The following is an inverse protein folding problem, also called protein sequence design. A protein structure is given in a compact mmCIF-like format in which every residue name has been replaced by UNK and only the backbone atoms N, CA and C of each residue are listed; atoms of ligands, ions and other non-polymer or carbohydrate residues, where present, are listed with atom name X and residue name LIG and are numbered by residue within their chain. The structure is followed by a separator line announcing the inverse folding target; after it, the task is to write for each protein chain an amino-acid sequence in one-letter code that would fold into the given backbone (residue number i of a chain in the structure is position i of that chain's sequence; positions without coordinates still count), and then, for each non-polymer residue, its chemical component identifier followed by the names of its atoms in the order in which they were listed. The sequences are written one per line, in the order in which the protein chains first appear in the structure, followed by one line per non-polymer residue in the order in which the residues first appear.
data_IF_057769654284
#
_entry.id   IF_057769654284
#
_cell.length_a   1.000
_cell.length_b   1.000
_cell.length_c   1.000
_cell.angle_alpha   90.00
_cell.angle_beta   90.00
_cell.angle_gamma   90.00
#
_symmetry.space_group_name_H-M   'P 1'
#
loop_
_entity.id
_entity.type
_entity.pdbx_description
1 polymer ?
#
# COMPACT_ATOMS: atom_id res chain seq x y z
N UNK A 1 29.24 -30.00 16.75
CA UNK A 1 29.27 -28.63 16.95
C UNK A 1 27.98 -27.87 15.99
N UNK A 2 27.60 -27.01 16.60
CA UNK A 2 26.32 -26.01 16.45
C UNK A 2 25.95 -25.70 14.45
N UNK A 3 24.65 -25.86 14.64
CA UNK A 3 24.11 -25.57 13.03
C UNK A 3 22.65 -24.86 13.51
N UNK A 4 22.45 -24.95 14.83
CA UNK A 4 21.02 -24.54 15.10
C UNK A 4 21.22 -22.65 15.35
N UNK A 5 22.87 -22.14 15.62
CA UNK A 5 23.08 -20.80 15.80
C UNK A 5 22.47 -19.84 14.72
N UNK A 6 23.01 -20.41 13.90
CA UNK A 6 23.15 -19.72 12.35
C UNK A 6 21.55 -19.22 11.83
N UNK A 7 20.82 -19.78 11.80
CA UNK A 7 19.64 -19.54 11.57
C UNK A 7 18.68 -18.80 12.71
N UNK A 8 19.08 -18.93 13.81
CA UNK A 8 18.66 -17.86 14.87
C UNK A 8 18.72 -16.13 14.60
N UNK A 9 20.30 -16.27 14.51
CA UNK A 9 21.14 -15.17 14.26
C UNK A 9 20.46 -14.47 13.06
N UNK A 10 20.26 -15.18 11.61
CA UNK A 10 19.83 -14.46 10.96
C UNK A 10 18.26 -14.05 10.63
N UNK A 11 17.41 -14.73 11.72
CA UNK A 11 16.00 -14.05 11.91
C UNK A 11 15.84 -13.07 13.28
N UNK A 12 16.92 -12.84 14.40
CA UNK A 12 16.98 -12.16 14.79
C UNK A 12 17.30 -10.48 14.52
N UNK A 13 18.72 -10.69 13.26
CA UNK A 13 19.03 -9.58 12.57
C UNK A 13 18.15 -8.84 11.74
N UNK A 14 17.39 -9.82 10.74
CA UNK A 14 15.92 -9.25 10.29
C UNK A 14 14.69 -9.05 10.61
N UNK A 15 14.45 -9.59 12.48
CA UNK A 15 13.34 -8.79 13.13
C UNK A 15 14.05 -7.11 13.59
N UNK A 16 15.61 -7.08 13.90
CA UNK A 16 16.04 -6.15 14.24
C UNK A 16 15.88 -4.45 13.07
N UNK A 17 16.70 -5.38 12.16
CA UNK A 17 16.42 -4.61 10.93
C UNK A 17 14.92 -4.07 10.42
N UNK A 18 13.99 -4.73 10.56
CA UNK A 18 12.62 -4.72 10.63
C UNK A 18 11.95 -3.48 11.89
N UNK A 19 12.02 -4.01 12.78
CA UNK A 19 12.15 -2.73 14.53
C UNK A 19 12.86 -1.56 14.21
N UNK A 20 13.82 -1.23 13.32
CA UNK A 20 14.64 -0.23 13.21
C UNK A 20 13.87 0.78 12.11
N UNK A 21 13.40 -0.05 11.19
CA UNK A 21 12.57 0.17 10.27
C UNK A 21 11.12 0.66 10.82
N UNK A 22 10.55 0.08 11.67
CA UNK A 22 9.20 0.48 12.37
C UNK A 22 9.26 2.10 12.76
N UNK A 23 10.76 1.88 13.75
CA UNK A 23 11.02 3.13 14.25
C UNK A 23 11.00 4.59 13.27
N UNK A 24 12.05 4.54 12.52
CA UNK A 24 11.91 5.19 11.49
C UNK A 24 10.70 5.57 10.64
N UNK A 25 10.25 4.51 10.71
CA UNK A 25 8.98 4.95 9.92
C UNK A 25 7.97 5.79 10.46
N UNK A 26 7.93 4.89 12.15
CA UNK A 26 6.81 6.28 12.93
C UNK A 26 7.22 7.43 13.28
N UNK A 27 8.65 8.06 13.88
CA UNK A 27 9.22 9.16 13.56
C UNK A 27 8.95 10.22 12.79
N UNK A 28 9.32 9.52 11.13
CA UNK A 28 9.33 10.46 10.06
C UNK A 28 7.73 10.45 9.48
N UNK A 29 6.69 10.04 9.93
CA UNK A 29 5.38 10.16 10.12
C UNK A 29 5.03 11.14 10.44
N UNK A 30 5.39 11.26 11.91
CA UNK A 30 4.87 11.94 13.18
C UNK A 30 4.92 13.51 12.88
N UNK A 31 6.64 13.70 12.53
CA UNK A 31 7.49 14.93 12.17
C UNK A 31 7.42 15.56 11.14
N UNK A 32 6.65 14.72 9.73
CA UNK A 32 6.02 15.26 8.71
C UNK A 32 4.96 15.73 8.56
N UNK A 33 3.74 14.89 9.14
CA UNK A 33 2.61 15.48 9.30
C UNK A 33 2.57 16.45 10.22
N UNK A 34 3.03 17.00 11.52
CA UNK A 34 3.23 18.02 12.05
C UNK A 34 3.62 18.95 11.27
N UNK A 35 5.01 19.12 10.36
CA UNK A 35 5.53 20.31 9.96
C UNK A 35 4.76 20.47 8.61
N UNK A 36 3.95 19.83 7.39
CA UNK A 36 3.02 19.81 6.60
C UNK A 36 2.03 20.50 7.46
N UNK A 37 1.39 20.24 8.69
CA UNK A 37 0.06 21.08 9.33
C UNK A 37 0.37 22.29 9.58
N UNK A 38 1.68 22.92 10.03
CA UNK A 38 2.14 24.12 10.35
C UNK A 38 2.21 24.34 9.05
N UNK A 39 2.84 24.32 8.14
CA UNK A 39 3.11 25.03 6.79
C UNK A 39 1.73 25.26 6.16
N UNK A 40 0.76 24.41 6.16
CA UNK A 40 -0.38 24.82 5.55
C UNK A 40 -1.27 25.22 6.34
N UNK A 41 -1.11 25.56 7.89
CA UNK A 41 -1.71 26.27 8.64
C UNK A 41 -1.19 28.21 8.69
N UNK A 42 0.04 28.23 8.50
CA UNK A 42 0.68 29.12 8.25
C UNK A 42 0.27 30.17 6.78
N UNK A 43 0.13 29.12 6.13
CA UNK A 43 -0.33 29.82 4.31
C UNK A 43 -1.83 30.03 4.56
N UNK A 44 -2.86 29.55 5.40
CA UNK A 44 -4.59 30.03 5.52
C UNK A 44 -4.13 31.05 5.95
N UNK A 45 -3.25 31.28 7.36
CA UNK A 45 -3.43 32.43 7.92
C UNK A 45 -2.91 33.81 6.77
N UNK A 46 -1.88 33.40 6.37
CA UNK A 46 -1.43 34.33 5.45
C UNK A 46 -2.50 34.73 4.36
N UNK A 47 -3.28 33.87 3.89
CA UNK A 47 -4.13 34.21 3.13
C UNK A 47 -5.77 35.06 3.51
N UNK A 48 -5.90 34.75 4.88
CA UNK A 48 -6.96 35.33 5.64
C UNK A 48 -6.57 36.94 6.33
N UNK A 49 -4.75 37.22 6.00
CA UNK A 49 -4.70 38.67 6.09
C UNK A 49 -4.72 39.33 5.36
N UNK A 50 -4.39 38.72 4.31
CA UNK A 50 -4.48 39.81 3.19
C UNK A 50 -5.71 39.11 2.06
N UNK A 51 -6.88 39.41 2.17
CA UNK A 51 -7.90 38.40 1.51
C UNK A 51 -8.18 38.77 0.51
N UNK A 52 -7.83 40.49 0.37
CA UNK A 52 -8.07 41.20 -1.48
C UNK A 52 -7.44 41.32 -2.32
N UNK A 53 -6.13 40.55 -1.38
CA UNK A 53 -4.65 40.49 -2.35
C UNK A 53 -4.49 39.00 -3.33
N UNK A 54 -4.95 38.89 -4.37
CA UNK A 54 -5.19 38.00 -5.48
C UNK A 54 -4.02 37.08 -5.64
N UNK A 55 -2.94 37.57 -5.65
CA UNK A 55 -1.37 37.07 -5.50
C UNK A 55 -0.61 35.72 -4.09
N UNK A 56 -1.49 37.39 -2.92
CA UNK A 56 -1.17 36.73 -1.56
C UNK A 56 -2.31 34.92 -1.68
N UNK A 57 -3.38 35.26 -2.35
CA UNK A 57 -4.28 34.01 -2.53
C UNK A 57 -3.74 32.49 -2.97
N UNK A 58 -3.29 32.93 -4.52
CA UNK A 58 -2.37 32.34 -5.13
C UNK A 58 -1.23 31.62 -4.59
N UNK A 59 -0.74 32.57 -3.82
CA UNK A 59 0.85 31.92 -3.27
C UNK A 59 0.63 30.73 -2.37
N UNK A 60 -0.56 31.23 -1.62
CA UNK A 60 -1.21 29.95 -0.32
C UNK A 60 -1.21 28.84 -1.11
N UNK A 61 -2.39 28.73 -1.82
CA UNK A 61 -2.55 27.68 -2.42
C UNK A 61 -1.56 27.09 -2.92
N UNK A 62 -0.84 27.15 -3.69
CA UNK A 62 0.66 26.86 -3.62
C UNK A 62 0.99 26.28 -3.33
N UNK A 63 1.43 26.78 -1.66
CA UNK A 63 1.80 26.41 -0.95
C UNK A 63 0.96 24.69 -0.11
N UNK A 64 -0.16 24.89 -0.20
CA UNK A 64 -0.98 23.94 -0.06
C UNK A 64 -0.93 22.63 -1.10
N UNK A 65 -0.85 23.18 -2.19
CA UNK A 65 -0.57 22.05 -3.10
C UNK A 65 0.93 21.31 -2.85
N UNK A 66 2.00 22.26 -3.06
CA UNK A 66 3.17 21.61 -2.43
C UNK A 66 3.57 20.67 -1.11
N UNK A 67 2.74 20.97 -0.22
CA UNK A 67 2.91 20.44 0.96
C UNK A 67 2.15 19.00 0.69
N UNK A 68 0.75 19.29 -0.03
CA UNK A 68 -0.02 17.75 0.02
C UNK A 68 1.02 16.78 -1.27
N UNK A 69 2.18 17.35 -2.13
CA UNK A 69 2.68 16.45 -2.58
C UNK A 69 3.53 16.11 -2.05
N UNK A 70 4.48 17.01 -1.08
CA UNK A 70 5.43 16.18 -0.04
C UNK A 70 4.61 15.12 0.80
N UNK A 71 3.94 15.46 1.22
CA UNK A 71 3.25 14.42 2.18
C UNK A 71 2.65 13.09 1.10
N UNK A 72 2.35 13.00 0.08
CA UNK A 72 2.33 12.08 -0.93
C UNK A 72 3.12 11.01 -1.23
N UNK A 73 4.63 11.82 -1.10
CA UNK A 73 5.83 11.10 -1.57
C UNK A 73 6.36 10.80 -0.37
N UNK A 74 6.48 11.50 0.81
CA UNK A 74 6.36 10.87 2.51
C UNK A 74 5.94 9.47 2.30
N UNK A 75 4.64 9.53 2.69
CA UNK A 75 3.58 8.81 2.43
C UNK A 75 3.65 7.48 1.69
N UNK A 76 3.92 7.57 0.20
CA UNK A 76 4.58 6.35 -0.75
C UNK A 76 6.01 6.16 -0.28
N UNK A 77 6.89 6.95 0.14
CA UNK A 77 8.58 6.31 0.85
C UNK A 77 8.24 5.31 1.98
N UNK A 78 6.85 5.76 3.05
CA UNK A 78 6.79 5.06 4.43
C UNK A 78 5.64 3.93 4.01
N UNK A 79 5.23 4.21 3.23
CA UNK A 79 4.46 2.47 2.54
C UNK A 79 5.48 1.20 2.11
N UNK A 80 6.58 1.76 1.44
CA UNK A 80 8.18 0.62 1.67
C UNK A 80 8.20 0.54 2.98
N UNK A 81 8.11 0.92 3.72
CA UNK A 81 8.29 0.16 5.15
C UNK A 81 7.07 -0.30 5.61
N UNK A 82 6.76 -1.10 7.11
CA UNK A 82 5.51 -1.74 7.36
C UNK A 82 4.82 -1.22 6.86
N UNK A 83 3.78 -2.17 6.75
CA UNK A 83 2.18 -1.27 6.77
C UNK A 83 1.35 -1.32 7.99
N UNK A 84 1.30 0.36 8.24
CA UNK A 84 0.49 0.34 9.67
C UNK A 84 -0.43 -0.42 10.18
N UNK A 85 -1.62 -0.78 8.85
CA UNK A 85 -2.81 -1.52 9.13
C UNK A 85 -2.60 -2.92 9.78
N UNK A 86 -1.31 -3.15 9.02
CA UNK A 86 -1.21 -4.81 9.88
C UNK A 86 -0.73 -5.02 11.23
N UNK A 87 -0.35 -3.85 12.22
CA UNK A 87 0.00 -3.90 13.82
C UNK A 87 -1.50 -3.97 14.43
N UNK A 88 -2.98 -3.19 14.20
CA UNK A 88 -3.77 -3.22 15.15
C UNK A 88 -4.83 -4.34 14.49
N UNK A 89 -4.93 -4.46 12.89
CA UNK A 89 -5.69 -5.03 12.55
C UNK A 89 -5.53 -6.74 11.80
N UNK A 90 -6.64 -7.34 11.68
CA UNK A 90 -5.79 -8.57 10.92
C UNK A 90 -5.86 -8.22 8.95
N UNK A 91 -5.37 -9.11 8.64
CA UNK A 91 -4.51 -9.18 6.78
C UNK A 91 -6.57 -8.38 6.30
N UNK A 92 -7.14 -9.43 6.52
CA UNK A 92 -8.37 -9.03 5.49
C UNK A 92 -8.68 -7.76 6.13
N UNK A 93 -9.26 -7.14 7.42
CA UNK A 93 -9.48 -5.76 8.32
C UNK A 93 -8.37 -4.74 7.35
N UNK A 94 -7.55 -5.13 7.27
CA UNK A 94 -6.26 -4.14 6.76
C UNK A 94 -6.40 -3.86 4.97
N UNK A 95 -6.88 -5.02 4.41
CA UNK A 95 -7.28 -5.13 3.27
C UNK A 95 -8.50 -4.33 2.87
N UNK A 96 -9.70 -4.49 3.38
CA UNK A 96 -10.80 -3.90 3.45
C UNK A 96 -10.80 -2.42 3.86
N UNK A 97 -9.66 -1.97 4.85
CA UNK A 97 -9.96 -0.84 5.01
C UNK A 97 -8.77 0.19 3.48
N UNK A 98 -7.29 -0.63 3.13
CA UNK A 98 -7.13 -0.06 2.10
C UNK A 98 -7.99 0.58 0.83
N UNK A 99 -8.87 -0.60 0.65
CA UNK A 99 -10.09 -0.39 -0.66
C UNK A 99 -10.93 0.83 -0.26
N UNK A 100 -11.16 0.82 1.32
CA UNK A 100 -12.11 2.25 1.49
C UNK A 100 -11.22 3.51 1.55
N UNK A 101 -9.40 3.27 2.00
CA UNK A 101 -8.91 4.60 1.72
C UNK A 101 -8.27 5.00 0.36
N UNK A 102 -8.50 4.04 -0.66
CA UNK A 102 -8.40 4.12 -2.27
C UNK A 102 -9.64 5.43 -2.69
N UNK A 103 -11.11 4.89 -1.60
CA UNK A 103 -12.19 5.88 -2.07
C UNK A 103 -12.55 5.24 -3.93
N UNK A 104 -12.34 4.22 -3.83
CA UNK A 104 -12.92 3.34 -5.06
C UNK A 104 -14.20 3.44 -5.48
N UNK A 105 -15.18 4.03 -4.39
CA UNK A 105 -16.88 4.26 -5.14
C UNK A 105 -16.15 5.51 -5.90
N UNK A 106 -15.43 7.00 -4.99
CA UNK A 106 -15.66 8.24 -5.82
C UNK A 106 -14.83 8.02 -6.88
N UNK A 107 -14.10 7.05 -7.42
CA UNK A 107 -13.39 6.65 -8.50
C UNK A 107 -14.06 6.21 -9.63
N UNK A 108 -15.73 5.66 -8.99
CA UNK A 108 -16.13 4.82 -9.46
C UNK A 108 -16.37 3.72 -10.32
N UNK A 109 -15.36 3.04 -8.83
CA UNK A 109 -15.16 1.71 -8.97
C UNK A 109 -15.73 0.74 -8.18
N UNK A 110 -16.73 -0.42 -8.40
CA UNK A 110 -17.59 -0.95 -8.20
C UNK A 110 -16.66 -2.17 -7.05
N UNK A 111 -16.44 -2.73 -5.97
CA UNK A 111 -14.85 -3.35 -4.91
C UNK A 111 -16.11 -4.36 -4.64
N UNK A 112 -15.19 -5.95 -4.84
CA UNK A 112 -15.48 -6.73 -3.97
C UNK A 112 -14.29 -7.41 -3.18
N UNK A 113 -14.77 -7.93 -2.15
CA UNK A 113 -13.26 -8.55 -0.91
C UNK A 113 -13.83 -10.42 -1.19
N UNK A 114 -13.60 -11.33 -1.51
CA UNK A 114 -14.03 -12.85 -1.20
C UNK A 114 -12.57 -13.46 -0.29
N UNK A 115 -12.70 -13.46 0.86
CA UNK A 115 -11.15 -13.80 1.96
C UNK A 115 -11.94 -14.52 2.41
N UNK A 116 -10.91 -16.08 2.29
CA UNK A 116 -10.67 -16.77 2.88
C UNK A 116 -9.12 -17.52 3.20
N UNK A 117 -8.23 -17.14 3.62
CA UNK A 117 -7.28 -17.23 3.78
C UNK A 117 -7.30 -17.62 5.35
N UNK A 118 -6.74 -18.39 6.36
CA UNK A 118 -6.72 -18.27 7.94
C UNK A 118 -4.99 -17.79 8.20
N UNK A 119 -5.18 -16.92 8.51
CA UNK A 119 -4.14 -16.00 8.63
C UNK A 119 -3.10 -16.63 10.31
N UNK A 120 -3.92 -17.05 10.50
CA UNK A 120 -3.39 -18.20 11.36
C UNK A 120 -2.36 -18.68 11.18
N UNK A 121 -1.90 -19.35 9.64
CA UNK A 121 -0.97 -20.16 9.73
C UNK A 121 -0.01 -19.04 8.78
N UNK A 122 -0.49 -17.77 8.38
CA UNK A 122 0.76 -17.15 8.34
C UNK A 122 1.59 -16.52 8.59
N UNK A 123 2.90 -16.59 8.15
CA UNK A 123 4.19 -15.53 8.85
C UNK A 123 3.86 -14.25 8.70
N UNK A 124 4.14 -13.33 9.67
CA UNK A 124 4.14 -11.55 9.63
C UNK A 124 5.02 -11.48 8.50
N UNK A 125 6.05 -12.42 7.68
CA UNK A 125 6.42 -11.83 6.03
C UNK A 125 5.63 -12.02 5.24
N UNK A 126 4.30 -12.88 5.59
CA UNK A 126 3.74 -13.27 4.05
C UNK A 126 2.60 -12.30 4.34
N UNK A 127 2.21 -11.99 5.54
CA UNK A 127 1.06 -10.87 5.97
C UNK A 127 1.22 -9.57 5.21
N UNK A 128 2.69 -9.04 5.55
CA UNK A 128 3.08 -7.87 4.97
C UNK A 128 3.26 -8.08 3.57
N UNK A 129 3.77 -8.51 3.04
CA UNK A 129 3.96 -9.27 1.70
C UNK A 129 2.44 -9.39 0.89
N UNK A 130 1.48 -9.92 1.14
CA UNK A 130 0.28 -10.18 0.79
C UNK A 130 -0.12 -8.57 0.92
N UNK A 131 -0.55 -7.91 1.44
CA UNK A 131 -1.00 -6.36 1.76
C UNK A 131 -0.58 -5.85 1.35
N UNK A 132 1.45 -5.67 0.51
CA UNK A 132 1.17 -5.24 -0.55
C UNK A 132 1.19 -5.25 -1.86
N UNK A 133 1.05 -6.54 -2.19
CA UNK A 133 0.56 -6.96 -3.57
C UNK A 133 -0.83 -6.47 -3.38
N UNK A 134 -2.11 -6.25 -2.80
CA UNK A 134 -3.17 -5.60 -2.61
C UNK A 134 -2.81 -4.07 -2.96
N UNK A 135 -1.83 -3.52 -2.06
CA UNK A 135 -2.09 -2.10 -2.46
C UNK A 135 -1.61 -1.63 -3.58
N UNK A 136 -0.31 -2.53 -4.10
CA UNK A 136 0.24 -2.01 -5.71
C UNK A 136 -1.14 -2.44 -6.91
N UNK A 137 -1.34 -3.39 -6.61
CA UNK A 137 -2.46 -3.90 -7.37
C UNK A 137 -3.87 -3.34 -7.49
N UNK A 138 -4.10 -2.76 -6.31
CA UNK A 138 -5.24 -1.69 -6.27
C UNK A 138 -5.17 -0.17 -6.84
N UNK A 139 -3.76 0.18 -6.66
CA UNK A 139 -2.86 1.30 -7.16
C UNK A 139 -3.12 1.71 -8.35
N UNK A 140 -2.36 0.33 -9.28
CA UNK A 140 -2.16 0.29 -10.59
C UNK A 140 -3.45 0.01 -10.78
N UNK A 141 -4.40 -0.25 -10.56
CA UNK A 141 -6.32 -0.13 -11.23
C UNK A 141 -6.54 1.06 -11.37
N UNK A 142 -6.78 1.81 -9.98
CA UNK A 142 -6.81 3.30 -9.95
C UNK A 142 -6.34 4.35 -10.69
N UNK A 143 -4.84 3.56 -10.79
CA UNK A 143 -4.09 4.79 -12.37
C UNK A 143 -3.83 4.37 -13.16
N UNK A 144 -4.27 3.16 -14.27
CA UNK A 144 -4.01 2.43 -15.13
C UNK A 144 -5.66 1.61 -15.90
N UNK A 145 -6.11 1.24 -15.05
CA UNK A 145 -7.14 0.40 -15.78
C UNK A 145 -8.33 0.80 -16.33
N UNK A 146 -8.80 1.65 -16.27
CA UNK A 146 -9.85 2.58 -16.44
C UNK A 146 -10.92 1.63 -16.29
N UNK A 147 -10.89 1.19 -14.84
CA UNK A 147 -11.66 -0.16 -14.67
C UNK A 147 -13.03 0.72 -13.71
N UNK A 148 -14.04 -0.43 -13.88
CA UNK A 148 -15.47 -0.18 -13.59
C UNK A 148 -15.52 -1.00 -12.25
N UNK A 149 -14.98 -1.76 -11.90
CA UNK A 149 -15.45 -3.22 -10.80
C UNK A 149 -13.69 -3.84 -10.91
N UNK A 150 -13.43 -3.78 -9.65
CA UNK A 150 -12.40 -5.03 -8.98
C UNK A 150 -12.94 -5.74 -7.86
N UNK A 151 -12.29 -7.18 -8.60
CA UNK A 151 -12.70 -8.42 -7.24
C UNK A 151 -11.34 -8.55 -6.71
N UNK A 152 -11.05 -8.98 -5.31
CA UNK A 152 -10.35 -9.21 -4.48
C UNK A 152 -10.36 -10.83 -3.63
N UNK A 153 -9.52 -11.95 -4.61
CA UNK A 153 -10.14 -13.18 -3.83
C UNK A 153 -8.95 -14.05 -3.40
N UNK A 154 -8.82 -14.10 -1.83
CA UNK A 154 -7.69 -15.22 -1.28
C UNK A 154 -8.34 -15.99 -0.85
N UNK A 155 -7.14 -17.39 -0.94
CA UNK A 155 -7.32 -18.46 -0.61
C UNK A 155 -6.45 -19.49 -0.45
N UNK A 156 -6.49 -20.48 0.29
CA UNK A 156 -5.53 -21.58 0.75
C UNK A 156 -5.56 -22.60 -0.35
N UNK A 157 -4.92 -23.29 -0.87
CA UNK A 157 -5.04 -24.91 -1.43
C UNK A 157 -3.50 -25.01 -1.36
N UNK A 158 -3.46 -26.40 -0.85
CA UNK A 158 -2.22 -27.73 -1.44
C UNK A 158 -0.91 -27.05 -0.70
N UNK A 159 -1.41 -26.38 0.53
CA UNK A 159 0.09 -25.65 1.54
C UNK A 159 0.18 -24.17 1.01
N UNK A 160 -0.33 -23.47 0.08
CA UNK A 160 0.06 -22.37 -0.28
C UNK A 160 -1.17 -21.33 -0.19
N UNK A 161 -0.80 -20.02 -0.52
CA UNK A 161 -1.63 -18.82 -0.31
C UNK A 161 -2.18 -18.37 -1.40
N UNK A 162 -3.24 -18.17 -1.85
CA UNK A 162 -3.41 -17.88 -3.51
C UNK A 162 -4.00 -16.31 -3.34
N UNK A 163 -3.77 -15.60 -4.02
CA UNK A 163 -4.48 -14.23 -4.32
C UNK A 163 -4.46 -13.60 -5.51
N UNK A 164 -5.59 -13.60 -5.79
CA UNK A 164 -6.03 -13.20 -7.18
C UNK A 164 -6.86 -11.41 -7.60
N UNK A 165 -5.87 -10.56 -7.82
CA UNK A 165 -6.82 -9.31 -8.12
C UNK A 165 -7.58 -9.14 -9.78
N UNK A 166 -8.25 -9.29 -9.35
CA UNK A 166 -8.83 -9.28 -10.88
C UNK A 166 -9.77 -7.63 -11.19
N UNK A 167 -9.70 -6.92 -12.43
CA UNK A 167 -9.94 -5.83 -12.80
C UNK A 167 -10.86 -6.21 -14.46
N UNK A 168 -11.79 -5.09 -14.46
CA UNK A 168 -12.24 -5.21 -16.16
C UNK A 168 -12.10 -4.12 -16.99
N UNK A 169 -10.57 -3.41 -16.33
CA UNK A 169 -9.80 -2.30 -17.36
C UNK A 169 -9.26 -2.64 -18.62
N UNK A 170 -8.53 -1.83 -18.68
CA UNK A 170 -8.31 -1.79 -20.09
C UNK A 170 -7.01 -2.89 -20.64
N UNK A 171 -6.69 -3.50 -19.69
CA UNK A 171 -5.16 -4.33 -19.35
C UNK A 171 -3.94 -4.31 -19.69
N UNK A 172 -2.76 -4.67 -19.74
CA UNK A 172 -1.61 -4.48 -20.02
C UNK A 172 -1.75 -3.99 -21.63
N UNK A 173 -0.23 -2.91 -21.98
CA UNK A 173 -0.25 -2.70 -23.00
C UNK A 173 0.21 -3.78 -23.80
N UNK A 174 0.28 -3.92 -25.21
CA UNK A 174 0.76 -5.22 -25.53
C UNK A 174 2.31 -4.87 -25.75
N UNK A 175 3.07 -5.92 -25.34
CA UNK A 175 4.86 -5.99 -24.54
C UNK A 175 5.32 -5.99 -23.07
N UNK A 176 3.96 -5.78 -22.82
CA UNK A 176 4.07 -5.45 -21.09
C UNK A 176 3.58 -6.89 -20.17
N UNK A 177 3.02 -8.16 -20.83
CA UNK A 177 3.04 -8.70 -20.32
C UNK A 177 4.62 -9.86 -20.15
N UNK A 178 4.58 -10.38 -18.69
CA UNK A 178 5.41 -11.95 -18.50
C UNK A 178 5.42 -12.73 -19.68
N UNK A 179 5.98 -12.61 -20.59
CA UNK A 179 6.29 -13.81 -21.90
C UNK A 179 6.99 -14.52 -20.96
N UNK A 180 6.57 -16.19 -20.94
CA UNK A 180 7.58 -17.23 -20.71
C UNK A 180 7.18 -17.81 -18.86
N UNK A 181 6.98 -17.17 -17.93
CA UNK A 181 6.69 -17.71 -16.84
C UNK A 181 5.69 -19.09 -16.63
N UNK A 182 5.16 -19.54 -17.53
CA UNK A 182 3.72 -19.96 -16.42
C UNK A 182 3.53 -21.66 -17.87
N UNK A 183 3.97 -21.41 -19.16
CA UNK A 183 4.34 -22.52 -19.52
C UNK A 183 5.00 -24.01 -19.42
N UNK A 184 4.37 -24.90 -18.32
CA UNK A 184 5.04 -25.84 -18.31
C UNK A 184 5.02 -26.71 -16.68
N UNK A 185 4.10 -27.04 -16.53
CA UNK A 185 3.80 -28.46 -15.89
C UNK A 185 2.50 -28.56 -15.37
N UNK A 186 1.73 -28.94 -15.75
CA UNK A 186 0.56 -29.74 -15.43
C UNK A 186 -0.10 -30.32 -17.04
N UNK A 187 0.46 -31.56 -17.64
CA UNK A 187 -0.15 -32.45 -18.77
C UNK A 187 0.52 -33.53 -17.84
N UNK A 188 -0.03 -34.17 -17.71
CA UNK A 188 0.22 -35.34 -17.07
C UNK A 188 -0.70 -35.93 -15.95
N UNK A 189 -1.82 -36.20 -15.99
CA UNK A 189 -2.74 -37.28 -15.28
C UNK A 189 -3.14 -38.67 -16.05
N UNK A 190 -2.14 -39.73 -15.99
CA UNK A 190 -1.69 -41.28 -16.52
C UNK A 190 -1.45 -42.30 -15.49
#
# INVERSE_FOLDING_TARGET
MSWHATGAWRKRLVETEENVRQEVARELHDDIGQTITAIRTQAGIVQRLAPDNGRVIQSGVHIEQLSLGVYDSVRRLLGRLRPRQLDDLSLEQAVRSLMREMELEDCGIVSHLEWRIDETLLSEAQRVTLFRVCQEGLNNIVKHASASAVTLKGWQQNGRVLLVIEDDGCGLPPGSGPAELWSGRDAANA
#
